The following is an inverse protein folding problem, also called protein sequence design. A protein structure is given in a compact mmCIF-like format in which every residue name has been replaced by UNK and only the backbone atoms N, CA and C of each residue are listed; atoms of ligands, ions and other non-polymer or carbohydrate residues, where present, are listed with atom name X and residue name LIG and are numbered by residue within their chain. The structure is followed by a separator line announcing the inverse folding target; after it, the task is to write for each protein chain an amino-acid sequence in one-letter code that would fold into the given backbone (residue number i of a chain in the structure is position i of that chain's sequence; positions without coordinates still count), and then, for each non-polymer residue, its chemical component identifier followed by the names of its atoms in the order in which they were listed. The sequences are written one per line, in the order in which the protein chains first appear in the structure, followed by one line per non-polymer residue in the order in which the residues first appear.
data_IF_374918254502
#
_entry.id   IF_374918254502
#
_cell.length_a   1.000
_cell.length_b   1.000
_cell.length_c   1.000
_cell.angle_alpha   90.00
_cell.angle_beta   90.00
_cell.angle_gamma   90.00
#
_symmetry.space_group_name_H-M   'P 1'
#
loop_
_entity.id
_entity.type
_entity.pdbx_description
1 polymer ?
#
# COMPACT_ATOMS: atom_id res chain seq x y z
N UNK A 1 0.03 2.82 -14.24
CA UNK A 1 -0.75 2.22 -13.31
C UNK A 1 -1.40 0.98 -13.01
N UNK A 2 -1.40 0.04 -12.21
CA UNK A 2 -2.19 -1.47 -12.14
C UNK A 2 -2.54 -1.04 -10.53
N UNK A 3 -3.21 -1.92 -10.18
CA UNK A 3 -3.76 -2.18 -8.74
C UNK A 3 -3.80 -3.68 -8.73
N UNK A 4 -3.56 -3.96 -7.36
CA UNK A 4 -3.69 -5.53 -7.12
C UNK A 4 -4.20 -5.69 -5.64
N UNK A 5 -5.15 -5.84 -5.23
CA UNK A 5 -5.53 -5.82 -4.52
C UNK A 5 -4.97 -7.50 -3.40
N UNK A 6 -4.55 -7.57 -1.95
CA UNK A 6 -3.91 -8.37 -1.29
C UNK A 6 -4.60 -9.01 -0.74
N UNK A 7 -5.48 -8.09 0.44
CA UNK A 7 -6.17 -8.34 1.71
C UNK A 7 -6.90 -7.71 1.77
N UNK A 8 -8.05 -8.17 2.87
CA UNK A 8 -8.85 -7.44 3.31
C UNK A 8 -8.99 -7.75 4.56
N UNK A 9 -9.45 -6.78 5.82
CA UNK A 9 -9.58 -7.05 7.42
C UNK A 9 -10.73 -6.46 7.43
N UNK A 10 -11.28 -6.86 8.77
CA UNK A 10 -12.22 -6.35 9.13
C UNK A 10 -11.62 -5.53 10.70
N UNK A 11 -11.61 -4.27 10.89
CA UNK A 11 -11.55 -3.46 12.09
C UNK A 11 -12.66 -3.11 12.52
N UNK A 12 -12.81 -3.36 13.86
CA UNK A 12 -13.51 -2.18 14.98
C UNK A 12 -13.04 -1.07 15.74
N UNK A 13 -13.40 0.05 15.33
CA UNK A 13 -12.91 1.21 16.43
C UNK A 13 -13.91 1.13 17.59
N UNK A 14 -13.76 0.34 18.48
CA UNK A 14 -14.49 0.47 19.57
C UNK A 14 -16.01 0.19 19.56
N UNK A 15 -16.66 0.92 20.20
CA UNK A 15 -18.11 1.26 19.76
C UNK A 15 -18.94 1.63 18.58
N UNK A 16 -18.14 1.68 17.41
CA UNK A 16 -17.81 1.88 16.10
C UNK A 16 -18.52 0.86 15.54
N UNK A 17 -19.14 1.40 14.13
CA UNK A 17 -19.64 0.37 12.96
C UNK A 17 -18.05 -0.42 12.73
N UNK A 18 -18.33 -1.81 12.25
CA UNK A 18 -17.62 -2.50 11.56
C UNK A 18 -17.02 -1.93 10.64
N UNK A 19 -15.48 -1.16 10.35
CA UNK A 19 -14.91 -1.11 9.32
C UNK A 19 -13.87 -2.06 8.35
N UNK A 20 -13.88 -1.88 7.14
CA UNK A 20 -13.15 -2.61 6.02
C UNK A 20 -12.08 -2.28 5.45
N UNK A 21 -10.55 -2.30 5.74
CA UNK A 21 -9.72 -2.31 5.48
C UNK A 21 -9.34 -2.95 4.14
N UNK A 22 -9.10 -2.43 3.00
CA UNK A 22 -8.69 -3.00 1.97
C UNK A 22 -7.04 -2.68 1.57
N UNK A 23 -5.98 -3.43 1.76
CA UNK A 23 -4.98 -3.46 1.56
C UNK A 23 -4.85 -3.85 -0.33
N UNK A 24 -3.99 -2.62 -0.92
CA UNK A 24 -3.21 -3.51 -2.34
C UNK A 24 -2.31 -2.55 -2.45
N UNK A 25 -1.83 -3.18 -3.68
CA UNK A 25 -0.35 -2.93 -4.32
C UNK A 25 -0.52 -1.99 -5.72
N UNK A 26 0.17 -1.05 -5.81
CA UNK A 26 -0.03 0.16 -7.16
C UNK A 26 1.46 -0.58 -7.59
N UNK A 27 1.21 -0.67 -9.30
CA UNK A 27 2.40 -1.16 -9.89
C UNK A 27 2.16 -0.25 -11.13
N UNK A 28 3.69 0.83 -10.73
CA UNK A 28 3.83 1.73 -12.25
C UNK A 28 4.62 1.06 -12.82
N UNK A 29 4.62 0.87 -14.03
CA UNK A 29 5.53 0.78 -15.44
C UNK A 29 6.33 1.81 -15.76
N UNK A 30 7.50 2.63 -15.25
CA UNK A 30 8.34 2.71 -15.81
C UNK A 30 9.53 2.37 -17.13
N UNK A 31 8.84 3.19 -18.59
CA UNK A 31 9.48 3.12 -19.10
C UNK A 31 10.43 4.16 -19.68
N UNK A 32 11.83 3.74 -19.99
CA UNK A 32 12.72 4.99 -20.35
C UNK A 32 13.23 4.33 -22.06
N UNK A 33 12.50 5.26 -22.87
CA UNK A 33 12.48 4.91 -24.33
C UNK A 33 13.77 5.29 -24.88
N UNK A 34 14.73 6.45 -23.83
CA UNK A 34 16.07 6.32 -24.50
C UNK A 34 17.26 5.32 -24.16
N UNK A 35 16.96 5.10 -22.81
CA UNK A 35 17.66 3.85 -22.52
C UNK A 35 17.17 2.21 -22.41
N UNK A 36 15.60 2.19 -23.11
CA UNK A 36 15.22 0.87 -23.21
C UNK A 36 15.10 -0.11 -22.23
N UNK A 37 14.53 0.62 -20.98
CA UNK A 37 14.39 -0.08 -19.75
C UNK A 37 12.81 -0.38 -19.18
N UNK A 38 13.01 -1.09 -19.06
CA UNK A 38 11.19 -1.18 -18.63
C UNK A 38 11.43 -1.83 -17.06
N UNK A 39 10.86 -0.61 -15.93
CA UNK A 39 11.39 -0.54 -14.81
C UNK A 39 9.61 -0.99 -14.34
N UNK A 40 9.57 -1.68 -13.07
CA UNK A 40 8.26 -1.67 -11.98
C UNK A 40 8.24 -0.74 -10.89
N UNK A 41 8.12 0.30 -10.87
CA UNK A 41 7.92 0.68 -9.63
C UNK A 41 6.60 0.25 -8.56
N UNK A 42 6.96 -0.31 -7.73
CA UNK A 42 5.80 -0.58 -6.53
C UNK A 42 5.26 0.09 -5.85
N UNK A 43 4.23 0.66 -5.17
CA UNK A 43 3.41 1.26 -3.85
C UNK A 43 2.50 0.50 -3.61
N UNK A 44 1.88 1.12 -2.31
CA UNK A 44 0.59 0.48 -1.60
C UNK A 44 -0.04 1.28 -1.45
N UNK A 45 -1.38 0.68 -1.35
CA UNK A 45 -2.69 1.70 -1.32
C UNK A 45 -3.54 1.23 0.15
N UNK A 46 -4.08 2.15 1.04
CA UNK A 46 -5.18 1.23 2.03
C UNK A 46 -6.84 2.37 1.80
N UNK A 47 -7.22 1.61 1.53
CA UNK A 47 -9.13 1.92 1.52
C UNK A 47 -9.79 1.30 2.26
N UNK A 48 -10.59 2.46 3.03
CA UNK A 48 -11.75 2.01 4.70
C UNK A 48 -12.50 1.87 3.27
N UNK A 49 -13.86 1.09 3.14
CA UNK A 49 -14.84 1.06 2.16
C UNK A 49 -15.95 1.85 2.84
N UNK A 50 -16.43 1.92 4.25
CA UNK A 50 -17.71 2.64 4.73
C UNK A 50 -17.24 3.87 4.23
N UNK A 51 -16.23 4.92 4.64
CA UNK A 51 -15.98 6.10 4.65
C UNK A 51 -15.60 6.72 3.08
N UNK A 52 -14.61 5.54 2.48
CA UNK A 52 -14.32 6.11 1.06
C UNK A 52 -12.81 6.54 1.21
N UNK A 53 -12.35 6.54 2.33
CA UNK A 53 -11.02 7.15 2.77
C UNK A 53 -9.93 6.00 2.05
N UNK A 54 -9.08 6.96 1.43
CA UNK A 54 -7.98 5.91 0.73
C UNK A 54 -6.61 7.11 0.60
N UNK A 55 -5.64 6.14 1.10
CA UNK A 55 -4.36 6.62 0.58
C UNK A 55 -3.38 5.46 0.43
N UNK A 56 -2.74 5.95 -1.15
CA UNK A 56 -1.69 5.50 -1.91
C UNK A 56 -0.73 5.96 -2.39
N UNK A 57 0.07 5.53 -1.80
CA UNK A 57 1.92 5.84 -2.35
C UNK A 57 2.72 5.00 -3.04
N UNK A 58 2.88 5.68 -3.93
CA UNK A 58 3.32 5.30 -5.22
C UNK A 58 5.09 5.24 -5.36
N UNK A 59 5.76 4.29 -6.18
CA UNK A 59 7.29 4.69 -5.85
C UNK A 59 7.85 4.13 -4.46
N UNK A 60 7.62 3.50 -4.09
CA UNK A 60 7.97 2.88 -2.58
C UNK A 60 9.35 2.11 -2.83
N UNK A 61 9.15 1.25 -3.77
CA UNK A 61 10.16 0.41 -3.94
C UNK A 61 10.29 -0.35 -5.65
N UNK A 62 11.26 -0.62 -5.65
CA UNK A 62 11.36 -2.13 -7.19
C UNK A 62 11.35 -3.09 -6.97
N UNK A 63 11.50 -3.35 -5.56
CA UNK A 63 11.92 -4.96 -5.35
C UNK A 63 9.88 -5.68 -5.32
N UNK A 64 9.54 -6.21 -5.74
CA UNK A 64 8.20 -7.15 -5.40
C UNK A 64 8.31 -7.89 -4.41
N UNK A 65 8.95 -8.29 -4.00
CA UNK A 65 9.22 -8.93 -2.79
C UNK A 65 9.65 -7.79 -1.35
N UNK A 66 9.86 -7.07 -1.32
CA UNK A 66 9.96 -6.18 -0.68
C UNK A 66 8.64 -4.63 -0.19
N UNK A 67 8.01 -5.29 -1.60
CA UNK A 67 6.54 -4.72 -1.51
C UNK A 67 5.19 -5.13 -0.92
N UNK A 68 5.68 -6.87 -1.37
CA UNK A 68 4.96 -7.54 -0.69
C UNK A 68 4.98 -7.71 1.17
N UNK A 69 6.35 -8.11 1.86
CA UNK A 69 6.48 -7.53 2.70
C UNK A 69 5.62 -6.82 3.61
N UNK A 70 5.85 -5.23 3.22
CA UNK A 70 5.55 -4.19 3.43
C UNK A 70 3.69 -4.31 3.50
N UNK A 71 3.47 -4.12 2.44
CA UNK A 71 1.67 -4.50 2.58
C UNK A 71 0.93 -5.72 3.48
N UNK A 72 1.72 -7.22 3.66
CA UNK A 72 1.53 -7.71 4.97
C UNK A 72 1.79 -7.18 6.05
N UNK A 73 2.56 -6.27 6.41
CA UNK A 73 2.68 -5.68 7.73
C UNK A 73 1.61 -4.91 7.70
N UNK A 74 1.63 -4.01 6.74
CA UNK A 74 0.23 -3.31 6.98
C UNK A 74 -0.86 -3.94 7.29
N UNK A 75 -1.49 -4.84 6.69
CA UNK A 75 -2.51 -5.79 7.03
C UNK A 75 -2.33 -6.14 8.17
N UNK A 76 -1.13 -6.37 8.70
CA UNK A 76 -1.19 -7.35 10.11
C UNK A 76 -1.50 -6.02 11.00
N UNK A 77 -0.92 -5.34 10.88
CA UNK A 77 -0.98 -3.79 12.20
C UNK A 77 -2.41 -3.40 11.63
N UNK A 78 -3.15 -3.48 11.07
CA UNK A 78 -4.39 -2.38 10.88
C UNK A 78 -4.24 -1.46 10.33
N UNK A 79 -3.26 -0.68 10.04
CA UNK A 79 -2.92 0.23 9.69
C UNK A 79 -3.88 0.86 8.12
N UNK A 80 -4.30 2.17 8.92
CA UNK A 80 -5.20 3.06 8.14
C UNK A 80 -4.68 3.69 7.27
N UNK A 81 -5.65 4.24 6.21
CA UNK A 81 -5.05 5.38 5.70
C UNK A 81 -4.39 6.51 5.87
N UNK A 82 -4.53 6.97 6.95
CA UNK A 82 -4.26 7.76 7.80
C UNK A 82 -2.80 7.85 8.16
N UNK A 83 -2.37 6.74 8.66
CA UNK A 83 -1.12 6.13 9.46
C UNK A 83 0.00 5.73 8.37
N UNK A 84 -0.69 5.25 7.08
CA UNK A 84 0.29 4.40 5.77
C UNK A 84 1.10 5.22 5.37
N UNK A 85 1.22 6.30 5.38
CA UNK A 85 2.39 7.21 5.11
C UNK A 85 3.50 7.12 6.02
N UNK A 86 3.13 7.47 7.31
CA UNK A 86 4.04 7.64 8.27
C UNK A 86 4.73 6.35 8.49
N UNK A 87 4.11 4.91 8.26
CA UNK A 87 4.79 3.92 8.34
C UNK A 87 5.34 2.91 7.30
N UNK A 88 5.39 4.28 5.80
CA UNK A 88 5.80 3.72 5.32
C UNK A 88 7.11 4.34 4.91
N UNK A 89 6.98 5.60 5.43
CA UNK A 89 8.33 6.14 5.27
C UNK A 89 9.20 5.94 6.41
N UNK A 90 9.22 5.36 7.69
CA UNK A 90 9.77 4.76 8.50
C UNK A 90 9.85 3.55 8.18
N UNK A 91 9.52 2.45 7.38
CA UNK A 91 10.01 1.64 6.44
C UNK A 91 10.97 1.48 5.56
N UNK A 92 11.15 3.09 5.16
CA UNK A 92 11.83 3.13 4.12
C UNK A 92 13.34 3.67 4.86
N UNK A 93 13.18 4.65 5.82
CA UNK A 93 14.25 4.80 6.83
C UNK A 93 15.13 3.99 7.40
N UNK A 94 13.81 2.49 7.27
CA UNK A 94 15.04 1.69 8.14
C UNK A 94 15.43 0.49 7.68
N UNK A 95 16.15 1.13 6.19
CA UNK A 95 17.13 0.48 4.78
C UNK A 95 18.29 0.85 5.58
#
# INVERSE_FOLDING_TARGET
MRQMEICRKGFCPGEAQEQTLVFYITIDDLTDDAAGILLESYGVGVTIIESGETSVISNVTFSRSRILELVNKLADHLVTPVTVSDVVDDWLCAD
#
